data_IF_781013320665
#
_entry.id   IF_781013320665
#
_cell.length_a   1.000
_cell.length_b   1.000
_cell.length_c   1.000
_cell.angle_alpha   90.00
_cell.angle_beta   90.00
_cell.angle_gamma   90.00
#
_symmetry.space_group_name_H-M   'P 1'
#
loop_
_entity.id
_entity.type
_entity.pdbx_description
1 polymer ?
#
# COMPACT_ATOMS: atom_id res chain seq x y z
N UNK A 1 2.82 -14.88 -15.81
CA UNK A 1 2.94 -16.46 -16.03
C UNK A 1 3.90 -17.00 -16.05
N UNK A 2 4.72 -16.78 -17.14
CA UNK A 2 6.57 -17.44 -17.50
C UNK A 2 7.23 -17.42 -16.11
N UNK A 3 7.47 -15.81 -15.76
CA UNK A 3 8.44 -15.62 -14.97
C UNK A 3 8.20 -16.29 -13.34
N UNK A 4 7.07 -16.06 -12.86
CA UNK A 4 6.66 -16.70 -11.77
C UNK A 4 6.74 -18.61 -12.13
N UNK A 5 6.71 -19.28 -13.12
CA UNK A 5 6.59 -20.75 -13.24
C UNK A 5 8.47 -20.84 -13.29
N UNK A 6 9.43 -19.86 -13.46
CA UNK A 6 10.69 -20.24 -13.54
C UNK A 6 11.04 -19.68 -11.72
N UNK A 7 10.07 -20.00 -10.86
CA UNK A 7 10.65 -19.18 -9.37
C UNK A 7 11.59 -18.16 -9.26
N UNK A 8 10.86 -17.06 -10.21
CA UNK A 8 11.65 -15.91 -9.77
C UNK A 8 10.87 -14.70 -9.12
N UNK A 9 11.57 -13.91 -8.13
CA UNK A 9 11.25 -12.64 -7.51
C UNK A 9 11.01 -11.98 -8.62
N UNK A 10 9.54 -11.23 -8.42
CA UNK A 10 8.84 -10.34 -9.28
C UNK A 10 8.68 -8.77 -8.53
N UNK A 11 8.62 -8.19 -8.84
CA UNK A 11 8.54 -6.52 -8.06
C UNK A 11 7.83 -5.92 -9.03
N UNK A 12 6.90 -5.04 -8.40
CA UNK A 12 6.37 -3.63 -9.21
C UNK A 12 6.89 -2.61 -9.06
N UNK A 13 7.21 -1.79 -9.82
CA UNK A 13 7.75 0.07 -9.82
C UNK A 13 6.56 0.25 -10.52
N UNK A 14 5.92 0.96 -9.86
CA UNK A 14 4.68 1.56 -10.57
C UNK A 14 4.99 3.50 -10.51
N UNK A 15 5.61 3.77 -11.59
CA UNK A 15 5.82 4.78 -12.32
C UNK A 15 4.77 6.14 -12.74
N UNK A 16 3.53 5.38 -13.09
CA UNK A 16 2.35 6.16 -13.91
C UNK A 16 2.15 7.40 -13.37
N UNK A 17 2.07 7.57 -11.81
CA UNK A 17 2.09 8.80 -11.71
C UNK A 17 2.89 9.17 -10.29
N UNK A 18 3.03 10.68 -9.74
CA UNK A 18 3.73 10.67 -8.67
C UNK A 18 3.13 10.62 -7.37
N UNK A 19 3.39 10.43 -5.94
CA UNK A 19 2.57 10.00 -4.82
C UNK A 19 1.00 9.36 -5.59
N UNK A 20 1.33 8.20 -5.83
CA UNK A 20 -0.02 7.37 -6.02
C UNK A 20 -0.08 6.59 -7.17
N UNK A 21 -0.56 4.77 -6.90
CA UNK A 21 -0.10 4.00 -8.06
C UNK A 21 -1.36 3.91 -8.76
N UNK A 22 -1.35 3.53 -9.83
CA UNK A 22 -2.25 3.20 -11.25
C UNK A 22 -3.22 2.55 -10.57
N UNK A 23 -4.26 2.50 -10.27
CA UNK A 23 -5.72 1.84 -9.22
C UNK A 23 -6.06 0.52 -10.67
N UNK A 24 -6.00 0.79 -11.75
CA UNK A 24 -6.11 0.18 -13.42
C UNK A 24 -5.06 -1.38 -13.16
N UNK A 25 -3.71 -0.89 -12.89
CA UNK A 25 -2.99 -2.03 -12.81
C UNK A 25 -3.34 -2.61 -11.55
N UNK A 26 -3.72 -2.19 -10.69
CA UNK A 26 -4.17 -2.79 -9.02
C UNK A 26 -5.40 -4.03 -9.49
N UNK A 27 -6.56 -3.32 -10.22
CA UNK A 27 -7.40 -3.86 -10.85
C UNK A 27 -7.23 -5.42 -11.49
N UNK A 28 -6.41 -4.93 -12.54
CA UNK A 28 -5.65 -6.01 -13.46
C UNK A 28 -5.25 -7.24 -11.96
N UNK A 29 -4.03 -7.03 -11.29
CA UNK A 29 -3.75 -7.51 -10.47
C UNK A 29 -4.31 -8.61 -9.72
N UNK A 30 -5.50 -7.69 -8.92
CA UNK A 30 -6.48 -8.17 -8.10
C UNK A 30 -7.65 -9.34 -9.03
N UNK A 31 -7.83 -8.74 -9.93
CA UNK A 31 -9.10 -10.15 -11.14
C UNK A 31 -8.11 -11.11 -11.38
N UNK A 32 -6.49 -11.23 -11.32
CA UNK A 32 -6.04 -12.36 -11.62
C UNK A 32 -5.55 -13.27 -10.31
N UNK A 33 -5.60 -12.36 -9.37
CA UNK A 33 -5.35 -13.27 -8.16
C UNK A 33 -3.99 -13.29 -7.53
N UNK A 34 -2.88 -12.25 -8.25
CA UNK A 34 -1.33 -11.94 -8.45
C UNK A 34 -1.29 -10.89 -7.18
N UNK A 35 -1.88 -9.92 -7.08
CA UNK A 35 -1.60 -9.28 -5.39
C UNK A 35 -0.03 -9.64 -4.49
N UNK A 36 -0.51 -10.52 -4.36
CA UNK A 36 0.55 -11.52 -3.29
C UNK A 36 1.51 -12.31 -4.11
N UNK A 37 1.48 -12.72 -5.35
CA UNK A 37 2.26 -13.24 -6.11
C UNK A 37 3.32 -12.29 -6.45
N UNK A 38 3.19 -10.95 -6.49
CA UNK A 38 4.29 -9.96 -6.44
C UNK A 38 5.04 -10.08 -5.06
N UNK A 39 6.84 -9.77 -5.09
CA UNK A 39 7.86 -10.02 -4.23
C UNK A 39 7.32 -8.18 -3.47
N UNK A 40 6.97 -7.49 -4.23
CA UNK A 40 6.99 -6.05 -3.87
C UNK A 40 6.42 -5.47 -4.76
N UNK A 41 5.89 -4.27 -4.46
CA UNK A 41 5.28 -3.34 -5.23
C UNK A 41 5.40 -1.91 -4.82
N UNK A 42 5.68 -1.01 -5.06
CA UNK A 42 5.47 0.24 -4.98
C UNK A 42 5.07 1.96 -5.82
N UNK A 43 4.98 2.67 -5.49
CA UNK A 43 4.13 3.77 -6.52
C UNK A 43 3.88 5.27 -5.88
N UNK A 44 4.97 5.38 -5.19
CA UNK A 44 4.53 6.57 -4.05
C UNK A 44 5.83 7.76 -4.12
N UNK A 45 5.53 8.85 -3.59
CA UNK A 45 6.35 10.19 -3.91
C UNK A 45 7.10 10.45 -5.08
N UNK A 46 8.14 9.69 -5.40
CA UNK A 46 9.17 9.91 -6.82
C UNK A 46 9.48 8.91 -7.40
N UNK A 47 10.01 9.09 -8.62
CA UNK A 47 9.95 7.76 -9.30
C UNK A 47 11.33 7.18 -8.98
N UNK A 48 12.25 7.35 -8.12
CA UNK A 48 13.32 7.00 -7.46
C UNK A 48 12.95 6.18 -6.17
N UNK A 49 12.44 6.93 -5.49
CA UNK A 49 11.71 6.66 -4.18
C UNK A 49 10.88 5.18 -4.44
N UNK A 50 10.09 4.96 -5.52
CA UNK A 50 9.19 3.82 -5.77
C UNK A 50 10.30 2.96 -6.14
N UNK A 51 11.20 2.86 -7.55
CA UNK A 51 12.22 1.76 -8.04
C UNK A 51 12.88 1.65 -6.75
N UNK A 52 13.63 2.09 -6.05
CA UNK A 52 14.24 1.98 -4.89
C UNK A 52 13.83 1.09 -4.01
N UNK A 53 12.75 1.46 -3.37
CA UNK A 53 11.64 0.65 -2.81
C UNK A 53 11.17 -0.92 -3.27
N UNK A 54 10.40 -0.34 -4.56
CA UNK A 54 10.43 -1.98 -5.34
C UNK A 54 11.74 -2.55 -5.10
N UNK A 55 13.11 -2.58 -6.06
CA UNK A 55 13.87 -2.99 -5.73
C UNK A 55 14.73 -3.62 -4.36
N UNK A 56 14.23 -2.82 -3.19
CA UNK A 56 14.95 -3.07 -1.78
C UNK A 56 13.82 -4.31 -1.46
N UNK A 57 12.43 -4.51 -1.69
CA UNK A 57 11.38 -5.54 -1.55
C UNK A 57 12.08 -6.66 -2.26
N UNK A 58 12.59 -6.78 -3.65
CA UNK A 58 13.08 -7.89 -4.24
C UNK A 58 14.37 -8.24 -3.45
N UNK A 59 15.22 -7.61 -3.29
CA UNK A 59 16.47 -8.12 -2.62
C UNK A 59 15.82 -8.82 -0.99
N UNK A 60 15.10 -8.25 -0.44
CA UNK A 60 14.71 -9.60 0.63
C UNK A 60 13.81 -10.10 0.63
N UNK A 61 12.64 -10.27 -0.89
CA UNK A 61 12.31 -11.32 -1.24
C UNK A 61 13.67 -12.91 -1.19
N UNK A 62 14.56 -12.05 -2.38
CA UNK A 62 15.54 -13.13 -2.83
C UNK A 62 15.98 -13.40 -1.51
N UNK A 63 16.62 -12.62 -0.45
CA UNK A 63 17.44 -12.98 0.24
C UNK A 63 16.96 -13.72 1.40
N UNK A 64 15.48 -13.24 2.01
CA UNK A 64 15.07 -13.89 3.02
C UNK A 64 13.44 -14.38 2.79
N UNK A 65 12.51 -14.43 1.68
CA UNK A 65 11.59 -14.93 1.25
C UNK A 65 11.27 -16.22 1.59
N UNK A 66 10.43 -17.01 1.25
CA UNK A 66 9.73 -18.44 1.66
C UNK A 66 11.08 -19.22 0.91
N UNK A 67 11.58 -19.12 -0.40
CA UNK A 67 12.44 -18.92 -1.26
C UNK A 67 13.71 -18.79 -1.36
N UNK A 68 13.57 -17.60 -0.31
CA UNK A 68 15.05 -16.90 -0.41
C UNK A 68 16.62 -17.91 -0.01
N UNK A 69 17.65 -17.04 -0.18
CA UNK A 69 19.21 -17.71 0.06
C UNK A 69 19.07 -18.04 1.40
N UNK A 70 18.36 -17.12 2.61
CA UNK A 70 18.74 -17.20 4.09
C UNK A 70 16.73 -17.65 4.31
N UNK A 71 16.30 -18.41 3.90
CA UNK A 71 14.82 -18.67 4.48
C UNK A 71 14.42 -18.20 5.72
N UNK A 72 13.68 -17.23 5.90
CA UNK A 72 13.04 -16.58 7.58
C UNK A 72 11.51 -16.53 7.88
N UNK A 73 10.45 -17.36 8.36
CA UNK A 73 9.55 -17.27 8.68
C UNK A 73 8.88 -15.57 8.83
N UNK A 74 9.87 -15.09 9.84
CA UNK A 74 9.52 -14.00 10.86
C UNK A 74 9.73 -12.89 9.14
N UNK A 75 10.94 -12.85 8.40
CA UNK A 75 10.80 -11.71 7.79
C UNK A 75 10.07 -11.86 6.48
N UNK A 76 9.59 -13.15 6.00
CA UNK A 76 8.37 -13.76 4.87
C UNK A 76 7.20 -12.76 5.50
N UNK A 77 6.69 -12.98 6.85
CA UNK A 77 5.51 -12.36 7.29
C UNK A 77 5.72 -11.30 7.06
N UNK A 78 6.75 -10.20 7.64
CA UNK A 78 7.24 -8.88 7.85
C UNK A 78 6.72 -8.43 5.98
N UNK A 79 7.57 -9.23 5.54
CA UNK A 79 7.62 -8.84 4.00
C UNK A 79 6.29 -8.55 3.12
N UNK A 80 5.56 -9.39 3.14
CA UNK A 80 3.93 -9.50 3.33
C UNK A 80 3.05 -8.38 3.59
N UNK A 81 3.53 -8.08 5.02
CA UNK A 81 2.96 -7.22 5.70
C UNK A 81 3.30 -6.02 5.20
N UNK A 82 4.13 -5.56 5.10
CA UNK A 82 4.94 -4.45 3.74
C UNK A 82 4.53 -4.03 2.40
N UNK A 83 4.25 -5.80 1.95
CA UNK A 83 3.60 -5.43 0.35
C UNK A 83 2.10 -4.76 0.53
N UNK A 84 1.19 -5.28 1.67
CA UNK A 84 -0.11 -4.85 1.80
C UNK A 84 0.20 -3.29 2.23
N UNK A 85 0.93 -3.16 2.94
CA UNK A 85 0.79 -1.52 3.28
C UNK A 85 0.91 -0.83 2.28
N UNK A 86 2.29 -1.17 0.93
CA UNK A 86 2.36 -0.36 0.09
C UNK A 86 0.62 -0.43 -1.16
N UNK A 87 0.04 -1.44 -1.12
CA UNK A 87 -1.08 -1.58 -1.70
C UNK A 87 -2.02 -0.17 -0.98
N UNK A 88 -2.46 -0.33 0.25
CA UNK A 88 -2.94 0.74 1.14
C UNK A 88 -2.40 1.94 1.31
N UNK A 89 -0.95 2.44 0.75
CA UNK A 89 -1.29 3.48 1.42
C UNK A 89 -0.65 3.87 -0.07
N UNK A 90 0.26 3.47 -0.91
CA UNK A 90 0.66 4.23 -2.60
C UNK A 90 -0.81 3.87 -3.34
N UNK A 91 -1.52 2.84 -3.33
CA UNK A 91 -2.34 2.61 -4.58
C UNK A 91 -3.68 3.07 -4.16
N UNK A 92 -4.07 3.23 -2.45
CA UNK A 92 -5.36 3.21 -1.94
C UNK A 92 -5.46 4.49 -1.61
N UNK A 93 -4.75 4.67 -0.81
CA UNK A 93 -4.67 6.02 -0.03
C UNK A 93 -4.16 7.68 -0.82
N UNK A 94 -2.97 7.45 -1.30
CA UNK A 94 -2.41 8.02 -2.08
C UNK A 94 -2.83 8.68 -3.35
N UNK A 95 -2.97 7.64 -4.35
CA UNK A 95 -3.96 7.85 -5.64
C UNK A 95 -5.60 8.14 -5.39
N UNK A 96 -6.32 7.93 -4.97
CA UNK A 96 -7.96 8.24 -3.86
C UNK A 96 -7.94 8.86 -2.95
N UNK A 97 -7.99 8.00 -2.32
CA UNK A 97 -9.10 8.03 -0.56
C UNK A 97 -8.06 9.58 -0.54
N UNK A 98 -6.72 10.14 -0.27
CA UNK A 98 -6.13 11.40 0.68
C UNK A 98 -6.93 12.45 -0.68
N UNK A 99 -7.35 12.67 -1.82
CA UNK A 99 -7.82 13.34 -2.56
C UNK A 99 -9.43 13.85 -2.24
N UNK A 100 -10.23 12.64 -2.31
CA UNK A 100 -11.49 12.36 -1.82
C UNK A 100 -11.79 12.97 -0.51
N UNK A 101 -10.70 12.53 0.21
CA UNK A 101 -11.46 13.34 2.11
C UNK A 101 -10.56 14.48 1.81
N UNK A 102 -9.61 15.27 0.99
CA UNK A 102 -9.39 16.24 1.41
C UNK A 102 -10.53 17.39 0.88
N UNK A 103 -11.32 16.83 -0.12
CA UNK A 103 -12.05 17.36 -0.66
C UNK A 103 -13.60 17.47 0.46
N UNK A 104 -13.73 16.47 1.43
CA UNK A 104 -14.91 16.45 2.07
C UNK A 104 -14.19 17.26 3.37
N UNK A 105 -13.59 17.36 3.78
CA UNK A 105 -12.34 17.90 5.20
C UNK A 105 -12.48 19.20 4.73
N UNK A 106 -13.02 20.04 3.82
CA UNK A 106 -12.69 21.52 4.21
C UNK A 106 -13.66 22.15 4.56
N UNK A 107 -15.29 21.58 4.60
CA UNK A 107 -16.59 22.47 5.09
C UNK A 107 -16.31 22.42 6.98
N UNK A 108 -15.37 21.65 6.94
CA UNK A 108 -15.19 21.28 8.52
C UNK A 108 -13.84 22.05 9.15
N UNK A 109 -13.09 23.03 7.88
CA UNK A 109 -12.36 23.89 8.70
C UNK A 109 -11.02 22.76 8.45
N UNK A 110 -10.29 22.02 7.84
CA UNK A 110 -9.54 21.47 7.63
C UNK A 110 -8.63 21.44 6.19
N UNK A 111 -7.96 21.04 5.90
CA UNK A 111 -7.52 20.75 4.74
C UNK A 111 -6.08 19.94 4.78
N UNK A 112 -5.68 20.05 3.10
CA UNK A 112 -4.21 19.27 3.41
C UNK A 112 -3.19 19.49 4.19
N UNK A 113 -2.97 20.60 5.23
CA UNK A 113 -1.95 20.64 5.77
C UNK A 113 -2.39 20.72 6.63
N UNK A 114 -3.23 20.90 7.59
CA UNK A 114 -4.06 20.56 8.64
C UNK A 114 -5.08 20.16 9.41
N UNK A 115 -5.16 18.58 9.86
CA UNK A 115 -6.10 17.98 10.15
C UNK A 115 -6.40 18.02 11.61
N UNK A 116 -6.25 19.01 13.12
CA UNK A 116 -6.41 18.95 13.77
C UNK A 116 -5.62 18.18 14.20
N UNK A 117 -5.82 16.77 14.47
CA UNK A 117 -5.44 15.68 15.81
C UNK A 117 -4.56 14.91 14.67
N UNK A 118 -3.89 13.76 15.08
CA UNK A 118 -3.04 12.48 14.37
C UNK A 118 -4.40 11.66 14.81
N UNK A 119 -5.09 11.91 15.11
CA UNK A 119 -5.93 10.69 15.42
C UNK A 119 -7.51 11.26 15.96
N UNK A 120 -7.68 12.19 15.14
CA UNK A 120 -8.81 12.63 14.71
C UNK A 120 -9.75 12.41 13.94
N UNK A 121 -10.88 13.12 13.68
CA UNK A 121 -12.11 13.02 12.60
C UNK A 121 -11.59 12.89 10.96
N UNK A 122 -10.78 13.24 11.01
CA UNK A 122 -9.63 13.35 9.77
C UNK A 122 -9.25 12.31 9.49
N UNK A 123 -8.51 11.42 10.50
CA UNK A 123 -8.07 9.84 10.55
C UNK A 123 -9.38 8.94 10.61
N UNK A 124 -10.44 9.02 11.46
CA UNK A 124 -11.36 8.40 10.73
C UNK A 124 -11.71 7.97 9.66
N UNK A 125 -12.12 9.15 8.84
CA UNK A 125 -12.76 9.64 7.98
C UNK A 125 -11.88 8.60 6.54
N UNK A 126 -10.43 9.16 6.89
CA UNK A 126 -9.27 7.91 5.98
C UNK A 126 -9.86 6.55 6.09
N UNK A 127 -9.51 5.85 7.58
CA UNK A 127 -9.92 4.66 7.70
C UNK A 127 -11.22 4.31 7.01
N UNK A 128 -12.44 5.22 7.06
CA UNK A 128 -13.68 4.54 7.07
C UNK A 128 -13.30 4.45 5.06
N UNK A 129 -12.81 5.36 4.38
CA UNK A 129 -12.79 5.16 3.09
C UNK A 129 -11.87 4.00 2.95
N UNK A 130 -10.46 4.18 3.15
CA UNK A 130 -9.55 2.76 3.21
C UNK A 130 -10.33 1.52 3.19
N UNK A 131 -11.12 1.33 4.24
CA UNK A 131 -11.91 -0.04 4.62
C UNK A 131 -13.34 -0.20 2.79
N UNK A 132 -13.33 1.07 2.50
CA UNK A 132 -14.23 0.94 0.99
C UNK A 132 -13.45 0.13 -0.29
N UNK A 133 -12.23 1.30 -0.27
CA UNK A 133 -11.19 0.55 -1.35
C UNK A 133 -10.65 -0.89 -0.98
N UNK A 134 -10.50 -1.35 -0.07
CA UNK A 134 -9.94 -2.57 0.56
C UNK A 134 -10.88 -3.39 -0.16
N UNK A 135 -12.48 -3.54 -0.33
CA UNK A 135 -13.28 -3.86 -0.69
C UNK A 135 -13.47 -3.98 -2.12
N UNK A 136 -13.32 -2.77 -2.72
CA UNK A 136 -13.63 -2.44 -4.19
C UNK A 136 -11.83 -2.79 -5.22
N UNK A 137 -10.97 -2.40 -4.64
CA UNK A 137 -9.75 -2.59 -5.22
C UNK A 137 -9.13 -3.91 -4.99
N UNK A 138 -9.22 -4.29 -3.97
CA UNK A 138 -8.38 -5.49 -3.51
C UNK A 138 -9.11 -6.46 -2.57
N UNK A 139 -10.01 -6.62 -3.60
CA UNK A 139 -11.38 -7.23 -3.34
C UNK A 139 -11.27 -9.14 -3.23
N UNK A 140 -9.83 -9.35 -3.82
CA UNK A 140 -9.62 -10.76 -3.41
C UNK A 140 -8.58 -11.02 -2.28
N UNK A 141 -8.32 -10.05 -1.64
CA UNK A 141 -7.62 -10.46 -0.29
C UNK A 141 -8.35 -9.43 0.68
N UNK A 142 -9.52 -8.84 0.75
CA UNK A 142 -10.50 -8.13 1.78
C UNK A 142 -10.50 -8.45 3.21
N UNK A 143 -11.07 -9.65 3.35
CA UNK A 143 -10.79 -10.41 4.29
C UNK A 143 -9.71 -10.96 5.20
N UNK A 144 -8.33 -10.90 4.44
CA UNK A 144 -7.49 -10.95 5.08
C UNK A 144 -6.59 -9.85 5.25
N UNK A 145 -6.91 -8.65 4.80
CA UNK A 145 -6.40 -7.49 5.30
C UNK A 145 -7.16 -7.12 6.58
N UNK A 146 -5.87 -6.29 7.59
CA UNK A 146 -6.32 -5.55 8.99
C UNK A 146 -5.45 -4.96 9.38
N UNK A 147 -6.37 -3.54 8.76
CA UNK A 147 -5.88 -2.64 9.85
C UNK A 147 -5.63 -2.41 10.67
N UNK A 148 -4.17 -2.23 11.78
CA UNK A 148 -4.22 -2.28 13.44
C UNK A 148 -3.87 -0.90 13.94
N UNK A 149 -3.59 0.06 13.03
CA UNK A 149 -2.72 1.49 13.13
C UNK A 149 -3.31 2.31 12.44
N UNK A 150 -3.38 3.76 12.21
CA UNK A 150 -3.69 4.79 11.22
C UNK A 150 -3.41 5.81 12.22
N UNK A 151 -2.48 6.88 11.71
CA UNK A 151 -2.44 8.49 12.49
C UNK A 151 -2.42 8.71 11.03
N UNK A 152 -2.01 10.47 11.68
CA UNK A 152 -1.46 11.34 10.61
C UNK A 152 -0.51 11.86 10.97
N UNK A 153 0.68 11.80 10.67
CA UNK A 153 1.67 12.31 11.55
C UNK A 153 1.81 13.50 11.21
N UNK A 154 2.24 14.63 11.91
CA UNK A 154 2.37 16.06 11.39
C UNK A 154 1.07 16.85 11.30
N UNK A 155 -0.03 15.75 11.25
CA UNK A 155 -1.60 16.52 11.14
C UNK A 155 -1.79 17.17 10.09
N UNK A 156 -1.15 16.35 8.71
CA UNK A 156 -1.59 16.88 7.65
C UNK A 156 -1.87 15.77 6.34
N UNK A 157 -2.08 15.49 5.23
CA UNK A 157 -2.58 14.57 4.51
C UNK A 157 -1.66 14.08 3.82
N UNK A 158 -0.67 14.56 3.91
CA UNK A 158 0.64 13.98 2.75
C UNK A 158 1.21 12.61 2.91
N UNK A 159 0.91 12.17 4.03
CA UNK A 159 1.42 10.56 4.51
C UNK A 159 0.68 10.41 5.55
N UNK A 160 0.39 9.04 5.88
CA UNK A 160 0.15 8.07 6.72
C UNK A 160 1.00 7.39 7.56
N UNK A 161 0.74 7.35 9.12
CA UNK A 161 1.43 6.09 9.62
C UNK A 161 0.70 4.63 9.57
N UNK A 162 0.64 3.77 9.06
CA UNK A 162 -0.16 2.85 8.79
C UNK A 162 0.89 1.55 9.10
N UNK A 163 -0.24 0.98 9.95
CA UNK A 163 0.18 -0.86 10.23
C UNK A 163 -0.77 -1.54 9.82
N UNK A 164 -0.56 -2.50 8.94
CA UNK A 164 -1.79 -3.37 8.16
C UNK A 164 -0.96 -4.79 8.27
N UNK A 165 -2.01 -6.11 8.60
CA UNK A 165 -1.41 -7.35 8.69
C UNK A 165 -2.31 -7.79 7.17
N UNK A 166 -1.61 -9.00 7.23
CA UNK A 166 -2.03 -9.92 6.34
C UNK A 166 -2.06 -11.10 6.96
N UNK A 167 -3.58 -12.11 7.39
CA UNK A 167 -4.40 -13.26 7.62
C UNK A 167 -3.37 -14.50 7.01
#
# INVERSE_FOLDING_TARGET
QRIRRAGKVVTGADNAYANGGDLDLIRILDADHLLMDLQGYAGWNTNANTMGCAIAMGVCAFLYGEQGLFPDPASETQRRNFLISRYLEDACYQADVRQYVTEKIRPLGFDYFFTGEEEGEVRDLILAELQIRIKTELSSLADRIHIRRLTLPWKRMFEIDLEALLS
#
